data_IF_519036832663
#
_entry.id   IF_519036832663
#
_cell.length_a   1.000
_cell.length_b   1.000
_cell.length_c   1.000
_cell.angle_alpha   90.00
_cell.angle_beta   90.00
_cell.angle_gamma   90.00
#
_symmetry.space_group_name_H-M   'P 1'
#
loop_
_entity.id
_entity.type
_entity.pdbx_description
1 polymer ?
#
# COMPACT_ATOMS: atom_id res chain seq x y z
N UNK A 1 31.45 4.27 35.35
CA UNK A 1 32.78 5.35 35.29
C UNK A 1 32.77 6.67 35.53
N UNK A 2 32.04 6.93 34.55
CA UNK A 2 31.78 8.97 34.59
C UNK A 2 31.51 9.43 35.71
N UNK A 3 29.83 9.01 36.30
CA UNK A 3 29.59 9.15 37.42
C UNK A 3 30.69 8.91 38.96
N UNK A 4 31.40 8.14 39.09
CA UNK A 4 32.05 7.71 40.17
C UNK A 4 33.37 8.97 39.43
N UNK A 5 33.90 9.29 38.63
CA UNK A 5 35.61 9.80 38.78
C UNK A 5 34.52 10.75 38.93
N UNK A 6 32.94 12.01 38.16
CA UNK A 6 33.41 13.20 39.06
C UNK A 6 33.13 12.72 40.74
N UNK A 7 32.25 12.12 41.58
CA UNK A 7 32.03 11.82 42.73
C UNK A 7 33.34 12.13 43.27
N UNK A 8 34.49 11.50 42.72
CA UNK A 8 35.79 11.53 43.42
C UNK A 8 36.37 13.14 43.53
N UNK A 9 36.61 13.03 42.07
CA UNK A 9 37.10 14.82 41.99
C UNK A 9 36.39 16.09 42.66
N UNK A 10 34.96 15.68 42.84
CA UNK A 10 34.08 16.34 44.36
C UNK A 10 34.83 16.13 45.49
N UNK A 11 35.13 15.30 45.68
CA UNK A 11 35.17 14.94 47.32
C UNK A 11 36.95 15.47 47.53
N UNK A 12 37.72 15.48 46.13
CA UNK A 12 39.18 15.96 46.17
C UNK A 12 39.16 18.32 46.15
N UNK A 13 37.91 18.18 46.25
CA UNK A 13 37.45 19.58 46.38
C UNK A 13 37.78 20.33 45.12
N UNK A 14 37.87 19.74 43.76
CA UNK A 14 37.90 20.50 42.59
C UNK A 14 36.42 20.63 42.42
N UNK A 15 36.03 21.92 41.91
CA UNK A 15 34.91 22.40 41.25
C UNK A 15 34.47 21.79 39.66
N UNK A 16 33.37 20.61 40.25
CA UNK A 16 33.03 19.87 38.91
C UNK A 16 31.44 20.91 37.85
N UNK A 17 30.95 21.97 38.69
CA UNK A 17 30.36 22.87 37.91
C UNK A 17 30.76 22.63 36.57
N UNK A 18 31.91 23.58 35.80
CA UNK A 18 32.36 23.88 34.56
C UNK A 18 32.08 21.87 34.00
N UNK A 19 32.83 20.68 34.11
CA UNK A 19 32.77 19.98 33.59
C UNK A 19 31.27 19.47 33.41
N UNK A 20 29.96 19.97 34.46
CA UNK A 20 28.78 19.07 34.27
C UNK A 20 27.96 20.14 32.76
N UNK A 21 28.74 21.50 33.43
CA UNK A 21 28.34 22.47 32.06
C UNK A 21 28.60 21.92 30.68
N UNK A 22 29.65 21.67 30.49
CA UNK A 22 30.28 21.10 29.18
C UNK A 22 30.13 19.84 28.86
N UNK A 23 29.67 18.67 29.81
CA UNK A 23 29.04 17.40 29.21
C UNK A 23 27.56 17.54 28.97
N UNK A 24 26.76 18.51 30.25
CA UNK A 24 25.65 18.85 29.26
C UNK A 24 25.15 19.18 28.06
N UNK A 25 25.99 20.11 27.24
CA UNK A 25 26.14 20.79 26.22
C UNK A 25 26.49 19.71 25.22
N UNK A 26 27.28 18.39 25.41
CA UNK A 26 27.98 17.32 24.87
C UNK A 26 26.67 16.46 24.50
N UNK A 27 25.70 16.24 25.72
CA UNK A 27 25.02 15.32 25.99
C UNK A 27 23.30 15.87 25.11
N UNK A 28 23.76 16.99 24.79
CA UNK A 28 22.57 17.64 24.02
C UNK A 28 22.95 17.35 22.48
N UNK A 29 23.87 17.57 21.95
CA UNK A 29 24.67 17.41 20.66
C UNK A 29 24.77 15.84 20.51
N UNK A 30 24.71 15.00 21.01
CA UNK A 30 24.91 13.64 21.02
C UNK A 30 23.12 13.55 20.71
N UNK A 31 22.20 13.75 21.84
CA UNK A 31 21.22 13.45 21.74
C UNK A 31 19.96 14.03 20.55
N UNK A 32 20.46 15.33 20.15
CA UNK A 32 20.25 15.62 18.75
C UNK A 32 20.68 15.18 17.54
N UNK A 33 21.98 14.46 17.78
CA UNK A 33 22.50 13.57 16.45
C UNK A 33 21.68 12.00 16.88
N UNK A 34 21.60 11.38 17.70
CA UNK A 34 21.00 9.95 17.75
C UNK A 34 19.42 10.18 17.74
N UNK A 35 18.60 11.22 17.39
CA UNK A 35 17.11 11.46 17.35
C UNK A 35 16.11 10.59 16.62
N UNK A 36 17.31 10.42 15.07
CA UNK A 36 16.68 9.82 14.43
C UNK A 36 16.51 8.12 14.58
N UNK A 37 17.97 7.83 14.70
CA UNK A 37 17.99 6.20 15.73
C UNK A 37 17.24 6.11 16.54
N UNK A 38 16.41 7.36 17.45
CA UNK A 38 15.85 6.47 18.58
C UNK A 38 13.91 6.66 18.38
N UNK A 39 13.80 7.18 17.44
CA UNK A 39 13.06 6.90 16.49
C UNK A 39 12.75 6.11 15.52
N UNK A 40 13.27 5.65 14.87
CA UNK A 40 13.13 4.49 14.23
C UNK A 40 13.07 3.04 15.24
N UNK A 41 13.83 2.94 15.87
CA UNK A 41 13.49 1.96 17.12
C UNK A 41 11.87 2.22 17.76
N UNK A 42 11.69 3.29 18.32
CA UNK A 42 10.43 3.22 18.92
C UNK A 42 9.02 2.90 18.11
N UNK A 43 9.32 3.75 16.65
CA UNK A 43 8.60 3.70 15.94
C UNK A 43 8.36 1.78 15.01
N UNK A 44 9.56 1.05 14.84
CA UNK A 44 9.81 -0.10 14.77
C UNK A 44 9.63 -1.06 15.86
N UNK A 45 9.40 -0.72 16.97
CA UNK A 45 8.77 -1.57 17.91
C UNK A 45 7.21 -1.41 17.95
N UNK A 46 6.71 -0.75 17.70
CA UNK A 46 5.17 -0.06 18.11
C UNK A 46 4.61 -0.83 16.62
N UNK A 47 5.59 -0.92 15.47
CA UNK A 47 4.78 -1.66 13.78
C UNK A 47 4.76 -3.36 14.25
N UNK A 48 5.76 -3.87 14.99
CA UNK A 48 6.62 -4.97 14.92
C UNK A 48 5.08 -5.62 16.36
N UNK A 49 5.04 -4.54 17.55
CA UNK A 49 4.13 -4.56 18.45
C UNK A 49 2.88 -4.70 18.05
N UNK A 50 2.02 -4.12 17.04
CA UNK A 50 0.78 -4.21 17.05
C UNK A 50 0.50 -5.27 15.77
N UNK A 51 1.69 -5.55 15.43
CA UNK A 51 1.13 -6.16 13.78
C UNK A 51 0.56 -5.72 12.68
N UNK A 52 0.79 -4.30 12.91
CA UNK A 52 0.61 -3.33 11.57
C UNK A 52 1.08 -3.84 10.32
N UNK A 53 2.09 -4.36 10.12
CA UNK A 53 3.09 -4.79 8.73
C UNK A 53 3.74 -6.28 8.99
N UNK A 54 3.40 -7.25 7.82
CA UNK A 54 3.69 -8.78 8.22
C UNK A 54 5.01 -8.88 7.48
N UNK A 55 5.74 -9.61 6.83
CA UNK A 55 6.91 -9.81 6.15
C UNK A 55 5.79 -10.69 5.02
N UNK A 56 5.68 -10.71 4.09
CA UNK A 56 4.81 -11.07 2.80
C UNK A 56 3.74 -10.20 2.86
N UNK A 57 3.31 -9.18 3.43
CA UNK A 57 2.70 -8.05 3.52
C UNK A 57 2.90 -7.43 1.55
N UNK A 58 1.81 -6.36 1.11
CA UNK A 58 1.89 -5.78 0.00
C UNK A 58 1.56 -4.40 0.31
N UNK A 59 2.57 -3.66 0.64
CA UNK A 59 2.59 -2.71 1.43
C UNK A 59 3.25 -1.32 0.26
N UNK A 60 2.23 0.14 0.45
CA UNK A 60 2.61 1.64 0.40
C UNK A 60 3.35 2.24 1.66
N UNK A 61 4.43 2.71 1.72
CA UNK A 61 5.06 3.34 2.06
C UNK A 61 5.33 5.04 1.59
N UNK A 62 4.84 6.01 1.70
CA UNK A 62 5.22 7.46 1.11
C UNK A 62 5.36 6.81 -0.58
N UNK A 63 4.24 6.49 -1.12
CA UNK A 63 4.82 6.15 -2.57
C UNK A 63 5.74 4.98 -3.00
N UNK A 64 6.60 4.22 -2.28
CA UNK A 64 7.57 2.78 -2.30
C UNK A 64 6.38 1.90 -1.98
N UNK A 65 5.83 1.26 -2.76
CA UNK A 65 5.04 -0.10 -3.15
C UNK A 65 5.67 -1.56 -3.07
N UNK A 66 5.52 -2.37 -2.61
CA UNK A 66 6.09 -3.53 -2.49
C UNK A 66 5.69 -4.65 -1.72
N UNK A 67 6.75 -5.79 -1.83
CA UNK A 67 6.89 -6.91 -0.64
C UNK A 67 7.28 -6.57 -0.24
N UNK A 68 6.63 -7.05 1.01
CA UNK A 68 8.10 -6.65 2.74
C UNK A 68 8.83 -7.83 2.53
N UNK A 69 10.23 -8.09 2.05
CA UNK A 69 10.86 -9.18 2.62
C UNK A 69 11.46 -9.46 3.74
N UNK A 70 11.82 -8.22 4.66
CA UNK A 70 12.22 -7.80 6.24
C UNK A 70 12.02 -7.02 6.74
N UNK A 71 12.13 -7.62 8.00
CA UNK A 71 11.92 -6.04 8.76
C UNK A 71 13.02 -6.24 9.52
N UNK A 72 13.44 -5.17 10.70
CA UNK A 72 14.58 -5.18 11.46
C UNK A 72 13.51 -4.44 12.18
N UNK A 73 13.95 -3.72 13.94
CA UNK A 73 13.96 -2.89 14.96
C UNK A 73 14.12 -1.35 14.09
N UNK A 74 14.73 -1.49 13.08
CA UNK A 74 14.91 0.31 12.41
C UNK A 74 14.34 0.43 11.13
N UNK A 75 14.41 -0.63 10.13
CA UNK A 75 14.41 -0.46 8.87
C UNK A 75 13.28 -1.85 8.24
N UNK A 76 13.07 -1.28 7.41
CA UNK A 76 11.64 -2.19 6.51
C UNK A 76 12.34 -2.25 5.04
N UNK A 77 12.50 -3.54 4.14
CA UNK A 77 12.90 -3.66 3.35
C UNK A 77 12.11 -4.67 2.14
N UNK A 78 11.63 -3.72 1.35
CA UNK A 78 10.40 -3.55 0.44
C UNK A 78 11.12 -4.06 -0.89
N UNK A 79 10.32 -4.80 -2.26
CA UNK A 79 11.02 -5.33 -3.54
C UNK A 79 9.71 -5.14 -4.26
N UNK A 80 9.34 -4.09 -4.83
CA UNK A 80 8.82 -4.03 -6.14
C UNK A 80 8.36 -4.49 -6.93
N UNK A 81 7.39 -4.92 -7.99
CA UNK A 81 7.10 -5.69 -9.11
C UNK A 81 8.27 -5.49 -9.82
N UNK A 82 8.72 -4.87 -9.89
CA UNK A 82 10.46 -4.92 -10.90
C UNK A 82 11.21 -5.20 -10.50
N UNK A 83 11.38 -5.54 -8.88
CA UNK A 83 12.22 -6.34 -8.40
C UNK A 83 13.62 -5.52 -7.85
N UNK A 84 13.09 -4.11 -7.94
CA UNK A 84 13.98 -3.20 -7.15
C UNK A 84 13.71 -3.16 -5.42
N UNK A 85 14.99 -2.86 -4.74
CA UNK A 85 14.76 -2.89 -3.52
C UNK A 85 14.73 -2.08 -2.88
N UNK A 86 13.83 -1.72 -1.98
CA UNK A 86 13.55 -0.33 -0.56
C UNK A 86 14.54 -0.82 0.20
N UNK A 87 14.80 -0.22 0.63
CA UNK A 87 15.82 -0.11 2.40
C UNK A 87 15.24 1.35 2.63
N UNK A 88 13.88 1.21 4.00
CA UNK A 88 13.25 2.70 4.50
C UNK A 88 13.53 2.66 6.25
N UNK A 89 14.05 3.57 6.49
CA UNK A 89 13.88 3.32 8.09
C UNK A 89 12.82 3.91 8.85
N UNK A 90 12.44 3.44 9.92
CA UNK A 90 11.08 3.60 10.49
C UNK A 90 10.75 5.57 10.60
N UNK A 91 11.67 6.07 10.59
CA UNK A 91 11.84 7.43 11.05
C UNK A 91 11.42 8.23 9.40
N UNK A 92 11.38 7.84 8.50
CA UNK A 92 11.28 8.29 7.37
C UNK A 92 10.05 7.58 6.96
N UNK A 93 8.78 7.05 7.51
CA UNK A 93 7.35 6.73 7.08
C UNK A 93 6.83 7.41 7.79
N UNK A 94 6.17 8.19 7.06
CA UNK A 94 4.59 9.19 7.58
C UNK A 94 3.40 8.31 7.43
N UNK A 95 3.25 7.43 6.59
CA UNK A 95 1.75 6.67 6.61
C UNK A 95 2.24 4.51 6.02
N UNK A 96 1.25 4.37 6.54
CA UNK A 96 0.98 3.12 5.94
C UNK A 96 0.06 2.45 5.57
N UNK A 97 0.30 2.19 4.07
CA UNK A 97 -0.92 1.74 3.68
C UNK A 97 -0.99 0.13 3.32
N UNK A 98 -1.65 -0.79 3.94
CA UNK A 98 -1.06 -2.13 3.98
C UNK A 98 -2.35 -2.82 2.93
N UNK A 99 -2.15 -3.09 1.46
CA UNK A 99 -2.64 -3.55 0.36
C UNK A 99 -3.14 -4.57 0.84
N UNK A 100 -3.03 -5.56 1.69
CA UNK A 100 -2.92 -7.24 1.76
C UNK A 100 -3.29 -7.61 3.54
N UNK A 101 -3.91 -6.89 4.14
CA UNK A 101 -4.25 -6.85 5.21
C UNK A 101 -5.91 -7.31 5.60
N UNK A 102 -5.91 -8.49 6.12
CA UNK A 102 -6.81 -9.04 5.84
C UNK A 102 -7.79 -9.60 4.79
N UNK A 103 -7.96 -8.65 3.94
CA UNK A 103 -8.60 -9.05 2.67
C UNK A 103 -8.15 -7.74 1.87
N UNK A 104 -8.43 -7.69 0.20
CA UNK A 104 -8.13 -6.70 -0.19
C UNK A 104 -9.74 -6.98 -1.61
N UNK A 105 -9.63 -5.84 -2.23
CA UNK A 105 -10.69 -5.55 -3.24
C UNK A 105 -9.95 -5.84 -5.05
N UNK A 106 -10.07 -6.65 -5.65
CA UNK A 106 -10.10 -6.02 -7.30
C UNK A 106 -10.85 -5.17 -7.40
N UNK A 107 -10.76 -3.59 -7.80
CA UNK A 107 -11.33 -2.64 -8.21
C UNK A 107 -11.63 -2.60 -9.79
N UNK A 108 -12.66 -2.63 -10.49
CA UNK A 108 -12.43 -2.74 -11.84
C UNK A 108 -13.22 -1.16 -12.62
N UNK A 109 -12.86 -0.41 -12.78
CA UNK A 109 -13.02 1.02 -13.70
C UNK A 109 -13.21 0.75 -15.12
N UNK A 110 -14.22 0.23 -15.56
CA UNK A 110 -14.50 0.23 -16.94
C UNK A 110 -14.55 1.46 -17.85
N UNK A 111 -14.52 1.64 -18.42
CA UNK A 111 -15.06 3.11 -19.58
C UNK A 111 -16.25 2.81 -20.92
N UNK A 112 -17.01 3.14 -20.29
CA UNK A 112 -18.26 2.68 -21.57
C UNK A 112 -18.65 4.03 -22.32
N UNK A 113 -19.44 3.89 -23.52
CA UNK A 113 -19.81 4.68 -24.14
C UNK A 113 -20.71 5.70 -23.61
N UNK A 114 -20.70 6.50 -23.97
CA UNK A 114 -22.34 7.67 -23.35
C UNK A 114 -23.76 6.80 -23.78
N UNK A 115 -23.57 6.42 -24.88
CA UNK A 115 -24.74 5.54 -26.12
C UNK A 115 -24.76 4.36 -25.05
N UNK A 116 -23.89 3.52 -24.57
CA UNK A 116 -24.20 2.08 -23.56
C UNK A 116 -25.35 1.84 -23.19
N UNK A 117 -25.96 1.20 -22.97
CA UNK A 117 -27.03 0.41 -21.55
C UNK A 117 -25.89 -0.08 -20.37
N UNK A 118 -25.70 1.18 -19.44
CA UNK A 118 -25.19 0.44 -18.24
C UNK A 118 -25.83 -0.44 -17.58
N UNK A 119 -27.12 -0.53 -17.68
CA UNK A 119 -27.51 -1.69 -16.80
C UNK A 119 -27.33 -3.26 -17.49
N UNK A 120 -27.18 -3.08 -18.68
CA UNK A 120 -26.92 -4.16 -19.56
C UNK A 120 -25.23 -4.80 -18.84
N UNK A 121 -24.60 -3.50 -19.14
CA UNK A 121 -23.03 -3.61 -19.01
C UNK A 121 -22.96 -3.94 -17.45
N UNK A 122 -23.22 -3.99 -16.75
CA UNK A 122 -23.74 -4.34 -14.78
C UNK A 122 -23.99 -5.64 -15.03
N UNK A 123 -24.84 -5.94 -15.84
CA UNK A 123 -25.24 -7.54 -15.45
C UNK A 123 -24.57 -8.22 -16.25
N UNK A 124 -23.55 -7.78 -17.41
CA UNK A 124 -22.74 -8.45 -18.09
C UNK A 124 -21.27 -8.60 -17.27
N UNK A 125 -20.87 -7.60 -16.15
CA UNK A 125 -20.16 -7.72 -15.78
C UNK A 125 -20.62 -8.49 -14.25
N UNK A 126 -21.50 -8.53 -13.93
CA UNK A 126 -22.05 -9.79 -12.93
C UNK A 126 -21.52 -11.28 -13.25
N UNK A 127 -22.27 -11.70 -14.62
CA UNK A 127 -22.02 -12.53 -15.16
C UNK A 127 -20.77 -13.48 -15.39
N UNK A 128 -20.11 -12.31 -15.45
CA UNK A 128 -18.50 -12.63 -15.80
C UNK A 128 -17.76 -12.98 -14.31
N UNK A 129 -18.41 -12.12 -13.04
CA UNK A 129 -18.40 -12.50 -11.61
C UNK A 129 -18.56 -13.77 -11.21
N UNK A 130 -19.53 -14.34 -11.76
CA UNK A 130 -19.86 -15.33 -11.27
C UNK A 130 -19.17 -16.65 -11.88
N UNK A 131 -18.88 -16.69 -13.32
CA UNK A 131 -18.26 -17.49 -13.74
C UNK A 131 -16.64 -17.85 -13.10
N UNK A 132 -16.03 -16.43 -12.73
CA UNK A 132 -14.65 -16.37 -12.10
C UNK A 132 -15.19 -17.25 -10.62
N UNK A 133 -16.22 -16.94 -9.96
CA UNK A 133 -16.58 -17.44 -8.46
C UNK A 133 -16.90 -19.06 -8.37
N UNK A 134 -17.23 -19.68 -10.07
CA UNK A 134 -17.02 -21.04 -10.48
C UNK A 134 -15.95 -21.61 -10.96
N UNK A 135 -14.72 -20.86 -10.97
CA UNK A 135 -13.82 -21.30 -11.65
C UNK A 135 -12.80 -22.45 -10.50
N UNK A 136 -12.44 -23.41 -10.60
CA UNK A 136 -11.91 -24.02 -9.91
C UNK A 136 -10.25 -23.53 -9.32
N UNK A 137 -10.32 -22.78 -10.17
CA UNK A 137 -8.72 -22.29 -9.63
C UNK A 137 -8.76 -20.84 -8.69
N UNK A 138 -9.64 -19.97 -9.21
CA UNK A 138 -10.01 -18.19 -8.98
C UNK A 138 -10.75 -18.87 -7.50
N UNK A 139 -11.65 -19.89 -7.15
CA UNK A 139 -12.80 -19.12 -6.66
C UNK A 139 -12.24 -19.11 -4.86
N UNK A 140 -10.60 -19.99 -4.76
CA UNK A 140 -11.01 -19.98 -3.87
C UNK A 140 -10.55 -18.86 -3.08
N UNK A 141 -9.79 -17.61 -3.83
CA UNK A 141 -9.49 -15.90 -3.85
C UNK A 141 -10.59 -15.22 -3.85
N UNK A 142 -11.79 -15.98 -4.18
CA UNK A 142 -12.89 -14.46 -3.87
C UNK A 142 -13.44 -14.92 -2.53
N UNK A 143 -13.62 -14.02 -2.24
CA UNK A 143 -14.39 -14.14 -1.01
C UNK A 143 -15.86 -13.23 -0.95
N UNK A 144 -16.75 -12.77 -1.87
CA UNK A 144 -17.92 -12.02 -2.17
C UNK A 144 -17.90 -12.26 -3.31
N UNK A 145 -19.15 -12.02 -4.12
CA UNK A 145 -19.87 -11.67 -5.45
C UNK A 145 -19.51 -10.73 -5.66
N UNK A 146 -18.90 -10.02 -7.32
CA UNK A 146 -18.90 -8.84 -7.97
C UNK A 146 -20.69 -8.13 -7.26
N UNK A 147 -19.48 -6.76 -6.61
CA UNK A 147 -20.53 -5.83 -6.41
C UNK A 147 -20.33 -4.34 -7.60
N UNK A 148 -21.32 -4.32 -8.22
CA UNK A 148 -21.39 -3.12 -9.37
C UNK A 148 -22.25 -1.95 -8.36
N UNK A 149 -20.98 -0.82 -8.27
CA UNK A 149 -21.23 0.44 -7.86
C UNK A 149 -21.79 1.50 -8.88
N UNK A 150 -21.71 1.27 -9.82
CA UNK A 150 -22.37 2.40 -10.90
C UNK A 150 -21.04 2.87 -11.72
N UNK A 151 -21.98 4.66 -11.77
CA UNK A 151 -21.41 5.95 -12.61
C UNK A 151 -20.43 5.91 -11.64
N UNK A 152 -18.96 6.05 -11.65
CA UNK A 152 -18.17 6.39 -10.80
C UNK A 152 -17.52 8.17 -11.26
N UNK A 153 -17.32 8.21 -12.58
CA UNK A 153 -17.05 9.54 -13.00
C UNK A 153 -17.25 9.73 -14.53
N UNK A 154 -17.08 10.59 -15.41
CA UNK A 154 -17.44 11.20 -16.38
C UNK A 154 -15.77 11.57 -17.05
N UNK A 155 -15.70 10.87 -18.50
CA UNK A 155 -14.62 11.74 -19.30
C UNK A 155 -14.88 12.05 -20.44
N UNK A 156 -14.10 12.42 -21.22
CA UNK A 156 -14.25 12.92 -22.44
C UNK A 156 -14.29 11.58 -23.69
N UNK A 157 -14.45 10.55 -23.54
CA UNK A 157 -14.74 9.92 -24.01
C UNK A 157 -15.56 8.58 -23.74
N UNK A 158 -16.19 9.09 -22.51
CA UNK A 158 -16.91 8.23 -21.87
C UNK A 158 -17.46 8.25 -20.47
N UNK A 159 -18.22 7.05 -20.01
CA UNK A 159 -18.23 6.85 -18.39
C UNK A 159 -17.56 6.01 -17.59
N UNK A 160 -17.16 6.31 -16.89
CA UNK A 160 -16.35 5.62 -16.06
C UNK A 160 -17.73 4.67 -14.71
N UNK A 161 -17.83 3.41 -15.31
CA UNK A 161 -18.54 2.32 -14.51
C UNK A 161 -17.49 1.49 -13.70
N UNK A 162 -17.73 1.57 -12.43
CA UNK A 162 -16.93 0.70 -11.26
C UNK A 162 -17.80 -0.26 -10.87
N UNK A 163 -16.68 -1.28 -10.42
CA UNK A 163 -17.19 -2.94 -9.90
C UNK A 163 -15.99 -2.60 -8.96
N UNK A 164 -16.58 -3.95 -7.94
CA UNK A 164 -15.46 -4.58 -7.42
C UNK A 164 -15.60 -6.29 -6.46
N UNK A 165 -14.78 -6.67 -6.58
CA UNK A 165 -14.86 -7.85 -6.65
C UNK A 165 -13.85 -7.74 -5.15
N UNK A 166 -14.42 -8.59 -3.37
CA UNK A 166 -13.11 -9.13 -2.74
C UNK A 166 -12.98 -10.58 -2.50
N UNK A 167 -11.41 -10.08 -2.04
CA UNK A 167 -10.15 -11.43 -2.74
C UNK A 167 -10.07 -11.78 -1.50
N UNK A 168 -8.77 -13.15 -1.43
CA UNK A 168 -7.80 -12.91 -0.08
C UNK A 168 -6.87 -11.94 -0.32
N UNK A 169 -5.71 -11.58 0.45
CA UNK A 169 -4.82 -10.81 0.57
C UNK A 169 -4.10 -11.42 -0.50
N UNK A 170 -3.54 -10.56 -1.21
CA UNK A 170 -2.83 -10.94 -2.16
C UNK A 170 -3.09 -11.24 -4.11
N UNK A 171 -4.36 -11.81 -3.66
CA UNK A 171 -5.20 -12.25 -4.92
C UNK A 171 -6.17 -11.52 -6.14
N UNK A 172 -5.83 -10.47 -5.13
CA UNK A 172 -6.81 -9.01 -6.29
C UNK A 172 -6.20 -9.01 -7.23
N UNK A 173 -5.08 -9.23 -7.82
CA UNK A 173 -4.18 -8.27 -9.05
C UNK A 173 -4.28 -9.65 -9.99
N UNK A 174 -4.82 -10.85 -9.37
CA UNK A 174 -4.85 -12.28 -10.24
C UNK A 174 -6.17 -12.43 -10.46
N UNK A 175 -6.96 -12.13 -9.66
CA UNK A 175 -8.57 -12.03 -10.02
C UNK A 175 -8.59 -10.94 -11.13
N UNK A 176 -8.57 -10.21 -10.90
CA UNK A 176 -8.59 -8.35 -11.78
C UNK A 176 -8.18 -8.78 -12.92
N UNK A 177 -6.73 -9.30 -13.30
CA UNK A 177 -6.78 -9.89 -14.92
C UNK A 177 -7.18 -10.75 -15.71
N UNK A 178 -7.68 -11.58 -14.68
CA UNK A 178 -8.89 -12.88 -15.11
C UNK A 178 -10.24 -12.33 -15.61
N UNK A 179 -10.48 -11.39 -14.39
CA UNK A 179 -11.88 -10.65 -14.56
C UNK A 179 -11.79 -9.41 -15.98
N UNK A 180 -10.96 -8.83 -16.26
CA UNK A 180 -10.29 -7.87 -17.22
C UNK A 180 -10.43 -9.17 -18.90
N UNK A 181 -9.81 -10.18 -18.58
CA UNK A 181 -9.91 -10.99 -19.44
C UNK A 181 -10.85 -11.53 -20.74
N UNK A 182 -12.33 -11.94 -19.42
CA UNK A 182 -13.34 -12.51 -19.62
C UNK A 182 -14.35 -11.39 -19.60
N UNK A 183 -14.04 -10.43 -18.91
CA UNK A 183 -15.14 -9.17 -19.63
C UNK A 183 -15.35 -8.68 -21.38
N UNK A 184 -13.45 -8.52 -21.60
CA UNK A 184 -13.61 -8.31 -22.76
C UNK A 184 -13.98 -9.05 -23.81
N UNK A 185 -14.15 -10.32 -23.65
CA UNK A 185 -14.70 -11.25 -24.49
C UNK A 185 -16.39 -11.40 -24.12
N UNK A 186 -16.94 -10.97 -22.98
CA UNK A 186 -18.28 -10.89 -22.72
C UNK A 186 -18.72 -9.46 -23.80
N UNK A 187 -18.04 -8.45 -23.10
CA UNK A 187 -18.44 -7.55 -23.44
C UNK A 187 -18.66 -6.86 -25.63
N UNK A 188 -17.70 -7.74 -26.13
CA UNK A 188 -17.91 -7.96 -27.52
C UNK A 188 -19.02 -9.09 -27.49
N UNK A 189 -19.48 -10.14 -27.10
CA UNK A 189 -20.14 -10.72 -27.18
C UNK A 189 -21.73 -10.42 -27.13
N UNK A 190 -21.85 -9.04 -26.05
CA UNK A 190 -23.29 -8.60 -26.19
C UNK A 190 -22.96 -7.26 -26.77
N UNK A 191 -22.24 -6.59 -28.03
CA UNK A 191 -22.43 -5.57 -28.20
C UNK A 191 -22.04 -4.69 -27.66
N UNK A 192 -21.42 -4.77 -26.79
CA UNK A 192 -21.28 -3.15 -25.90
C UNK A 192 -19.60 -3.26 -26.37
N UNK A 193 -19.36 -1.97 -26.88
CA UNK A 193 -18.55 -1.58 -27.18
C UNK A 193 -17.19 -0.13 -26.41
N UNK A 194 -16.17 -0.65 -26.24
CA UNK A 194 -14.91 0.03 -25.57
C UNK A 194 -14.72 1.82 -26.68
N UNK A 195 -15.14 2.75 -25.86
CA UNK A 195 -14.81 4.15 -26.55
C UNK A 195 -13.67 3.97 -27.23
N UNK A 196 -13.62 4.44 -28.15
CA UNK A 196 -12.36 4.48 -29.27
C UNK A 196 -12.22 5.95 -29.09
N UNK A 197 -10.69 6.98 -29.48
CA UNK A 197 -10.75 8.41 -29.13
C UNK A 197 -10.74 8.38 -31.00
N UNK A 198 -11.92 9.23 -30.95
CA UNK A 198 -12.84 10.12 -32.33
C UNK A 198 -11.61 11.20 -32.42
N UNK A 199 -10.49 10.76 -33.44
CA UNK A 199 -9.39 12.21 -33.95
C UNK A 199 -10.62 12.76 -35.20
N UNK A 200 -10.69 13.95 -35.23
CA UNK A 200 -11.86 14.52 -35.60
C UNK A 200 -10.57 15.88 -36.53
N UNK A 201 -10.06 15.05 -37.40
CA UNK A 201 -9.30 15.80 -38.60
C UNK A 201 -10.28 16.76 -38.94
N UNK A 202 -9.98 17.90 -38.80
CA UNK A 202 -10.93 18.99 -38.82
C UNK A 202 -10.58 19.27 -41.12
N UNK A 203 -11.77 19.62 -41.89
CA UNK A 203 -11.53 19.68 -43.19
C UNK A 203 -11.04 21.19 -43.16
#
# INVERSE_FOLDING_TARGET
>A
LLVVSLIVLSELGIDIAPLLAGAGVVGVAIGFGAQTLVKDVITGFFILAEDTIAVGDVIDLDGKSGVVEAMTIRTIRLRDGAGAVFTVPFSAVTSVKNLTKAFAYAVFDVTLTYRDDLARAGEVMKQVGATLQADEVLRADIRAPLEVMGVESFRDIGVVFRARMMTAPGAQWRVSRAFLGRLKDAFIAAGIEYPVPVHIYGA
#
